data_IF_880045533831
#
_entry.id   IF_880045533831
#
_cell.length_a   1.000
_cell.length_b   1.000
_cell.length_c   1.000
_cell.angle_alpha   90.00
_cell.angle_beta   90.00
_cell.angle_gamma   90.00
#
_symmetry.space_group_name_H-M   'P 1'
#
loop_
_entity.id
_entity.type
_entity.pdbx_description
1 polymer ?
#
# COMPACT_ATOMS: atom_id res chain seq x y z
N UNK A 1 29.27 -40.28 41.99
CA UNK A 1 29.56 -39.72 40.50
C UNK A 1 28.62 -39.15 39.84
N UNK A 2 27.13 -40.11 39.51
CA UNK A 2 26.19 -40.15 38.39
C UNK A 2 25.13 -38.74 38.64
N UNK A 3 25.03 -38.33 39.79
CA UNK A 3 23.98 -36.93 40.50
C UNK A 3 25.06 -36.09 39.69
N UNK A 4 25.95 -35.71 39.98
CA UNK A 4 26.73 -34.44 39.58
C UNK A 4 26.72 -34.38 37.95
N UNK A 5 26.69 -35.39 37.33
CA UNK A 5 27.21 -35.35 35.90
C UNK A 5 25.11 -35.06 35.13
N UNK A 6 24.01 -35.39 36.38
CA UNK A 6 22.56 -35.65 35.74
C UNK A 6 22.30 -33.78 35.79
N UNK A 7 22.95 -33.39 37.21
CA UNK A 7 22.66 -32.03 37.63
C UNK A 7 23.09 -31.12 36.56
N UNK A 8 23.85 -31.26 36.20
CA UNK A 8 25.17 -30.33 35.32
C UNK A 8 24.19 -30.85 33.81
N UNK A 9 24.06 -31.83 33.49
CA UNK A 9 23.23 -32.05 32.14
C UNK A 9 22.03 -31.23 32.42
N UNK A 10 21.13 -30.97 33.43
CA UNK A 10 19.85 -30.53 33.84
C UNK A 10 19.98 -28.72 33.55
N UNK A 11 21.45 -28.31 34.26
CA UNK A 11 21.68 -27.14 34.12
C UNK A 11 21.80 -26.41 32.38
N UNK A 12 22.52 -27.22 31.74
CA UNK A 12 22.58 -27.04 30.18
C UNK A 12 21.35 -26.88 29.36
N UNK A 13 20.36 -27.94 29.90
CA UNK A 13 19.22 -28.15 29.22
C UNK A 13 18.33 -26.83 29.30
N UNK A 14 18.39 -26.32 30.73
CA UNK A 14 17.94 -24.98 31.36
C UNK A 14 18.44 -23.46 30.41
N UNK A 15 19.99 -23.36 30.37
CA UNK A 15 20.66 -22.84 29.59
C UNK A 15 20.32 -22.51 28.16
N UNK A 16 19.99 -23.78 27.39
CA UNK A 16 19.85 -24.10 26.67
C UNK A 16 18.20 -23.16 25.67
N UNK A 17 17.43 -23.81 26.86
CA UNK A 17 15.96 -23.45 26.50
C UNK A 17 16.28 -21.82 27.05
N UNK A 18 16.63 -20.95 28.05
CA UNK A 18 16.87 -19.36 27.72
C UNK A 18 17.82 -18.92 26.46
N UNK A 19 18.44 -19.59 26.15
CA UNK A 19 18.84 -18.94 25.15
C UNK A 19 17.71 -18.95 23.80
N UNK A 20 17.28 -20.22 23.45
CA UNK A 20 15.71 -19.85 22.80
C UNK A 20 15.18 -19.22 22.70
N UNK A 21 14.37 -18.71 23.95
CA UNK A 21 13.78 -17.50 24.18
C UNK A 21 14.64 -16.33 23.85
N UNK A 22 15.34 -15.87 24.33
CA UNK A 22 16.15 -14.55 24.01
C UNK A 22 16.41 -14.48 22.43
N UNK A 23 16.61 -15.58 21.57
CA UNK A 23 17.14 -15.58 20.14
C UNK A 23 15.47 -15.36 19.75
N UNK A 24 14.33 -16.05 20.22
CA UNK A 24 12.87 -15.67 19.82
C UNK A 24 12.45 -14.32 19.94
N UNK A 25 12.94 -13.71 21.24
CA UNK A 25 12.70 -11.97 21.53
C UNK A 25 13.34 -11.02 20.79
N UNK A 26 14.96 -11.48 20.06
CA UNK A 26 15.17 -10.96 19.65
C UNK A 26 14.86 -10.83 18.13
N UNK A 27 14.46 -11.83 17.74
CA UNK A 27 13.72 -12.12 16.35
C UNK A 27 12.63 -11.54 15.97
N UNK A 28 11.57 -10.78 17.49
CA UNK A 28 10.28 -10.00 17.65
C UNK A 28 10.54 -8.86 17.47
N UNK A 29 11.67 -8.68 17.90
CA UNK A 29 12.71 -7.23 17.99
C UNK A 29 12.51 -6.62 17.16
N UNK A 30 13.56 -7.82 15.89
CA UNK A 30 13.95 -6.83 14.64
C UNK A 30 12.98 -7.14 14.21
N UNK A 31 11.83 -7.99 13.60
CA UNK A 31 10.92 -8.02 13.11
C UNK A 31 9.82 -6.48 13.16
N UNK A 32 9.38 -5.93 14.69
CA UNK A 32 9.17 -5.17 14.76
C UNK A 32 10.10 -4.05 14.97
N UNK A 33 10.74 -3.47 14.59
CA UNK A 33 12.20 -2.73 14.56
C UNK A 33 12.00 -2.34 12.84
N UNK A 34 12.13 -3.35 12.05
CA UNK A 34 11.98 -3.47 10.77
C UNK A 34 10.68 -2.84 9.98
N UNK A 35 9.51 -3.50 10.38
CA UNK A 35 8.47 -3.01 9.97
C UNK A 35 8.11 -1.74 10.50
N UNK A 36 8.48 -1.01 11.44
CA UNK A 36 8.12 0.63 12.21
C UNK A 36 9.56 1.37 11.36
N UNK A 37 10.20 0.95 10.93
CA UNK A 37 11.39 1.70 10.18
C UNK A 37 10.87 1.59 9.00
N UNK A 38 10.76 0.50 8.09
CA UNK A 38 9.90 0.94 7.09
C UNK A 38 8.28 1.37 6.71
N UNK A 39 7.81 1.46 7.37
CA UNK A 39 6.49 2.19 7.83
C UNK A 39 6.68 3.88 7.88
N UNK A 40 8.15 4.19 8.72
CA UNK A 40 8.47 5.46 8.77
C UNK A 40 9.11 6.30 7.58
N UNK A 41 9.66 5.33 7.04
CA UNK A 41 10.56 5.74 5.57
C UNK A 41 9.13 5.72 4.61
N UNK A 42 8.28 4.78 4.12
CA UNK A 42 7.37 4.91 3.77
C UNK A 42 6.35 6.18 4.05
N UNK A 43 5.86 6.17 4.84
CA UNK A 43 5.03 7.59 5.40
C UNK A 43 5.61 8.80 5.07
N UNK A 44 6.39 8.63 6.08
CA UNK A 44 7.79 9.74 4.88
C UNK A 44 8.09 10.18 3.72
N UNK A 45 8.39 9.31 2.91
CA UNK A 45 8.47 9.45 1.40
C UNK A 45 6.92 9.76 0.59
N UNK A 46 5.68 9.51 1.14
CA UNK A 46 4.38 9.27 0.90
C UNK A 46 4.21 10.99 1.01
N UNK A 47 4.28 11.44 2.74
CA UNK A 47 4.21 13.18 2.73
C UNK A 47 5.28 13.88 1.70
N UNK A 48 6.41 13.43 1.56
CA UNK A 48 7.45 14.56 1.03
C UNK A 48 6.55 14.84 -0.67
N UNK A 49 6.11 13.05 -1.40
CA UNK A 49 5.56 13.42 -2.19
C UNK A 49 4.41 14.20 -2.20
N UNK A 50 3.26 14.00 -1.68
CA UNK A 50 2.39 14.87 -1.66
C UNK A 50 2.00 15.69 -2.00
N UNK A 51 3.02 16.91 -0.89
CA UNK A 51 4.01 17.71 -0.75
C UNK A 51 4.26 18.60 -2.02
N UNK A 52 5.20 17.89 -2.67
CA UNK A 52 5.47 18.12 -3.67
C UNK A 52 4.48 18.81 -4.93
N UNK A 53 3.67 17.38 -5.40
CA UNK A 53 2.74 17.47 -6.29
C UNK A 53 1.40 18.56 -5.74
N UNK A 54 1.50 18.58 -4.47
CA UNK A 54 0.80 19.85 -3.80
C UNK A 54 1.00 21.29 -4.28
N UNK A 55 2.82 21.43 -4.34
CA UNK A 55 2.71 22.42 -4.22
C UNK A 55 3.48 22.77 -6.01
N UNK A 56 3.71 21.58 -6.82
CA UNK A 56 3.00 22.26 -8.79
C UNK A 56 2.17 22.35 -8.63
N UNK A 57 0.79 22.01 -8.43
CA UNK A 57 -0.50 22.26 -8.21
C UNK A 57 -0.89 23.63 -7.83
N UNK A 58 -0.55 24.19 -6.78
CA UNK A 58 -0.16 25.59 -6.36
C UNK A 58 -0.01 26.58 -7.37
N UNK A 59 1.45 25.95 -7.47
CA UNK A 59 2.31 26.95 -8.57
C UNK A 59 1.42 27.23 -9.70
N UNK A 60 1.07 25.99 -10.62
CA UNK A 60 0.18 26.38 -11.42
C UNK A 60 -1.30 27.12 -11.55
N UNK A 61 -1.79 27.38 -10.36
CA UNK A 61 -3.14 27.92 -10.17
C UNK A 61 -3.11 29.44 -10.61
N UNK A 62 -1.77 30.08 -9.91
CA UNK A 62 -1.79 31.20 -10.28
C UNK A 62 -1.20 31.79 -11.97
N UNK A 63 -0.41 31.25 -12.29
CA UNK A 63 0.02 31.60 -13.81
C UNK A 63 -0.94 30.88 -14.74
N UNK A 64 -1.97 29.69 -14.47
CA UNK A 64 -3.21 29.57 -15.32
C UNK A 64 -4.44 30.64 -15.23
N UNK A 65 -4.42 31.07 -13.96
CA UNK A 65 -5.56 32.16 -14.00
C UNK A 65 -5.16 33.71 -14.57
N UNK A 66 -3.89 33.78 -14.33
CA UNK A 66 -3.21 35.30 -15.22
C UNK A 66 -3.06 35.05 -16.49
N UNK A 67 -2.96 33.59 -17.02
CA UNK A 67 -2.69 33.87 -18.42
C UNK A 67 -4.28 33.48 -19.08
N UNK A 68 -5.40 33.21 -18.29
CA UNK A 68 -6.85 32.80 -18.86
C UNK A 68 -7.81 33.36 -18.39
N UNK A 69 -7.80 33.92 -17.34
CA UNK A 69 -8.98 34.41 -17.11
C UNK A 69 -8.63 36.08 -17.95
N UNK A 70 -9.91 37.11 -18.40
CA UNK A 70 -10.42 38.21 -18.77
C UNK A 70 -9.52 39.33 -18.42
N UNK A 71 -8.98 39.70 -19.45
CA UNK A 71 -7.96 40.49 -19.16
C UNK A 71 -8.25 42.34 -18.87
N UNK A 72 -9.45 42.41 -19.22
CA UNK A 72 -9.82 44.15 -19.19
C UNK A 72 -11.49 43.12 -18.35
N UNK A 73 -11.10 43.47 -17.09
CA UNK A 73 -12.09 43.49 -16.13
C UNK A 73 -11.78 44.01 -14.96
N UNK A 74 -12.93 44.74 -14.24
CA UNK A 74 -12.33 46.04 -13.38
C UNK A 74 -12.58 44.81 -12.13
N UNK A 75 -13.27 44.01 -12.26
CA UNK A 75 -13.04 42.91 -10.64
C UNK A 75 -12.32 41.83 -10.95
N UNK A 76 -11.52 41.84 -12.03
CA UNK A 76 -10.51 40.78 -12.13
C UNK A 76 -9.39 40.20 -10.96
N UNK A 77 -8.65 41.06 -10.19
CA UNK A 77 -8.58 41.35 -8.91
C UNK A 77 -8.81 40.28 -7.47
N UNK A 78 -10.28 40.72 -7.81
CA UNK A 78 -10.97 40.02 -6.57
C UNK A 78 -11.20 38.60 -6.82
N UNK A 79 -11.70 38.56 -8.40
CA UNK A 79 -12.25 37.19 -8.75
C UNK A 79 -11.18 36.39 -8.79
N UNK A 80 -9.45 36.89 -8.71
CA UNK A 80 -8.00 36.24 -9.09
C UNK A 80 -8.04 35.39 -7.83
N UNK A 81 -8.06 36.44 -6.78
CA UNK A 81 -7.78 36.31 -5.18
C UNK A 81 -9.20 34.98 -4.96
N UNK A 82 -10.18 35.56 -5.04
CA UNK A 82 -11.01 34.12 -4.48
C UNK A 82 -11.30 32.90 -5.17
N UNK A 83 -10.61 32.64 -6.87
CA UNK A 83 -10.62 31.65 -7.29
C UNK A 83 -9.28 31.12 -6.77
N UNK A 84 -8.02 31.51 -6.88
CA UNK A 84 -6.52 31.42 -5.84
C UNK A 84 -7.22 30.60 -4.57
N UNK A 85 -7.79 31.27 -3.92
CA UNK A 85 -7.98 30.59 -2.59
C UNK A 85 -8.83 29.79 -2.88
N UNK A 86 -10.08 29.65 -3.27
CA UNK A 86 -10.57 28.35 -4.02
C UNK A 86 -10.30 26.94 -3.87
N UNK A 87 -8.77 27.19 -5.18
CA UNK A 87 -8.27 26.17 -5.64
C UNK A 87 -7.36 25.79 -4.58
N UNK A 88 -6.76 26.90 -3.71
CA UNK A 88 -5.28 26.42 -3.36
C UNK A 88 -6.08 25.59 -2.12
N UNK A 89 -7.39 25.76 -1.14
CA UNK A 89 -8.17 25.21 -0.51
C UNK A 89 -8.42 23.43 -0.68
N UNK A 90 -9.15 23.40 -2.11
CA UNK A 90 -9.40 22.20 -2.68
C UNK A 90 -7.83 21.28 -2.66
N UNK A 91 -7.07 22.08 -3.02
CA UNK A 91 -5.48 21.27 -3.40
C UNK A 91 -5.19 20.64 -1.92
N UNK A 92 -5.75 21.41 -0.86
CA UNK A 92 -4.67 21.19 0.64
C UNK A 92 -5.58 19.91 1.07
N UNK A 93 -6.80 19.42 0.41
CA UNK A 93 -7.48 18.64 0.70
C UNK A 93 -6.01 17.21 0.51
N UNK A 94 -5.31 17.42 -0.50
CA UNK A 94 -4.57 16.17 -0.93
C UNK A 94 -3.64 15.09 0.07
N UNK A 95 -3.72 16.29 1.35
CA UNK A 95 -2.95 15.69 2.84
C UNK A 95 -3.67 15.03 3.32
N UNK A 96 -4.89 14.66 3.12
CA UNK A 96 -5.75 14.10 4.26
C UNK A 96 -5.61 11.80 3.19
N UNK A 97 -5.59 11.25 3.88
CA UNK A 97 -5.39 9.97 3.71
C UNK A 97 -7.03 9.18 2.86
N UNK A 98 -8.10 10.61 3.29
CA UNK A 98 -9.23 10.09 2.60
C UNK A 98 -9.88 11.42 2.48
N UNK A 99 -10.62 11.84 1.16
CA UNK A 99 -11.68 12.98 1.11
C UNK A 99 -13.27 12.31 0.71
N UNK A 100 -13.96 12.87 1.87
CA UNK A 100 -15.18 12.26 1.67
C UNK A 100 -16.25 12.87 0.47
N UNK A 101 -17.59 12.23 0.03
CA UNK A 101 -17.54 12.67 -1.15
C UNK A 101 -18.75 14.26 -0.97
N UNK A 102 -19.08 14.60 0.38
CA UNK A 102 -19.65 15.66 0.69
C UNK A 102 -18.89 16.25 0.18
N UNK A 103 -17.45 16.68 0.79
CA UNK A 103 -16.46 17.46 0.73
C UNK A 103 -16.54 17.92 -0.70
N UNK A 104 -16.15 17.22 -1.85
CA UNK A 104 -16.13 17.08 -2.64
C UNK A 104 -17.54 18.27 -3.70
N UNK A 105 -18.56 17.52 -3.23
CA UNK A 105 -19.90 18.34 -3.74
C UNK A 105 -20.39 19.60 -2.92
N UNK A 106 -19.72 19.69 -1.54
CA UNK A 106 -19.61 20.93 -0.83
C UNK A 106 -18.85 22.26 -1.86
N UNK A 107 -17.56 21.61 -2.21
CA UNK A 107 -16.76 22.90 -2.79
C UNK A 107 -17.28 23.28 -4.67
N UNK A 108 -17.99 22.14 -5.08
CA UNK A 108 -18.69 22.23 -6.28
C UNK A 108 -19.80 23.09 -5.99
N UNK A 109 -21.11 22.91 -4.96
CA UNK A 109 -21.63 23.48 -4.95
C UNK A 109 -21.48 25.39 -4.71
N UNK A 110 -20.44 25.42 -3.56
CA UNK A 110 -19.78 26.75 -3.36
C UNK A 110 -19.26 27.45 -4.84
N UNK A 111 -18.54 26.69 -5.69
CA UNK A 111 -18.32 27.47 -7.07
C UNK A 111 -19.53 27.96 -7.68
N UNK A 112 -20.81 26.89 -7.87
CA UNK A 112 -21.93 27.12 -8.65
C UNK A 112 -22.35 28.50 -7.77
N UNK A 113 -22.53 28.39 -6.64
CA UNK A 113 -23.05 29.31 -6.02
C UNK A 113 -22.58 31.20 -6.02
N UNK A 114 -20.90 30.77 -6.24
CA UNK A 114 -20.62 32.48 -7.14
C UNK A 114 -20.49 32.11 -8.04
N UNK A 115 -20.86 31.51 -9.05
CA UNK A 115 -21.20 31.89 -10.41
C UNK A 115 -22.67 32.51 -10.61
N UNK A 116 -23.30 32.02 -9.75
CA UNK A 116 -24.96 32.45 -9.87
C UNK A 116 -25.43 33.94 -9.27
N UNK A 117 -23.93 34.24 -8.95
CA UNK A 117 -24.12 35.80 -8.30
C UNK A 117 -23.29 36.48 -9.45
N UNK A 118 -22.84 35.84 -10.57
CA UNK A 118 -21.65 36.53 -11.24
C UNK A 118 -22.72 37.92 -12.38
N UNK A 119 -22.40 39.27 -12.52
CA UNK A 119 -22.92 40.11 -12.99
C UNK A 119 -23.15 39.87 -14.49
N UNK A 120 -22.03 39.09 -15.40
CA UNK A 120 -21.91 39.42 -16.32
C UNK A 120 -21.48 37.90 -17.62
N UNK A 121 -21.67 37.81 -18.81
CA UNK A 121 -21.72 36.59 -19.44
C UNK A 121 -20.50 36.50 -19.77
N UNK A 122 -19.42 37.80 -19.36
CA UNK A 122 -18.12 37.59 -19.19
C UNK A 122 -17.86 37.12 -18.30
N UNK A 123 -18.36 36.53 -17.61
CA UNK A 123 -17.18 35.75 -16.03
C UNK A 123 -17.76 34.39 -16.48
N UNK A 124 -18.53 33.84 -17.32
CA UNK A 124 -18.31 32.57 -17.77
C UNK A 124 -17.27 31.97 -18.49
N UNK A 125 -16.16 33.05 -18.95
CA UNK A 125 -14.66 32.72 -19.64
C UNK A 125 -13.99 32.29 -17.93
N UNK A 126 -14.12 33.06 -17.12
CA UNK A 126 -12.90 32.82 -15.76
C UNK A 126 -13.60 31.46 -14.93
N UNK A 127 -15.16 31.10 -14.74
CA UNK A 127 -15.77 30.12 -14.19
C UNK A 127 -15.04 29.34 -14.68
N UNK A 128 -15.23 28.57 -16.49
CA UNK A 128 -14.53 27.86 -17.01
C UNK A 128 -13.26 27.10 -17.22
N UNK A 129 -12.35 28.49 -16.18
CA UNK A 129 -11.22 27.88 -16.24
C UNK A 129 -11.03 27.69 -14.66
N UNK A 130 -11.49 28.18 -13.58
CA UNK A 130 -11.69 27.19 -12.38
C UNK A 130 -12.03 26.35 -12.22
N UNK A 131 -13.09 25.86 -13.38
CA UNK A 131 -13.70 24.44 -13.20
C UNK A 131 -13.31 23.90 -13.82
N UNK A 132 -12.08 23.86 -14.69
CA UNK A 132 -11.44 22.99 -15.21
C UNK A 132 -9.75 22.40 -14.29
N UNK A 133 -9.34 23.76 -13.89
CA UNK A 133 -8.34 23.43 -12.63
C UNK A 133 -8.93 22.67 -11.28
N UNK A 134 -10.11 23.11 -10.84
CA UNK A 134 -11.11 22.08 -9.82
C UNK A 134 -11.00 20.71 -10.33
N UNK A 135 -11.56 20.52 -11.90
CA UNK A 135 -11.75 19.24 -12.10
C UNK A 135 -10.03 18.57 -12.27
N UNK A 136 -9.30 18.87 -12.57
CA UNK A 136 -7.78 18.18 -12.68
C UNK A 136 -7.56 18.20 -10.97
N UNK A 137 -7.53 18.86 -10.33
CA UNK A 137 -7.55 18.78 -9.14
C UNK A 137 -7.93 17.82 -8.72
N UNK A 138 -9.59 17.10 -9.06
CA UNK A 138 -10.23 16.14 -8.60
C UNK A 138 -9.44 14.97 -8.78
N UNK A 139 -9.49 14.72 -10.53
CA UNK A 139 -8.55 13.50 -11.03
C UNK A 139 -7.29 13.30 -10.49
N UNK A 140 -6.30 14.07 -10.08
CA UNK A 140 -5.72 13.56 -9.36
C UNK A 140 -5.89 13.15 -8.10
N UNK A 141 -6.79 13.43 -7.11
CA UNK A 141 -7.50 13.12 -5.83
C UNK A 141 -7.74 11.19 -6.24
N UNK A 142 -8.14 11.34 -7.37
CA UNK A 142 -8.75 10.16 -8.13
C UNK A 142 -7.59 9.09 -8.16
N UNK A 143 -6.71 9.41 -8.71
CA UNK A 143 -5.26 9.16 -9.31
C UNK A 143 -4.33 8.60 -8.00
N UNK A 144 -4.46 9.54 -7.10
CA UNK A 144 -3.93 9.53 -5.76
C UNK A 144 -4.73 8.41 -4.71
N UNK A 145 -6.17 8.02 -4.78
CA UNK A 145 -6.25 6.96 -4.56
C UNK A 145 -7.21 7.96 -3.30
N UNK A 146 -6.87 8.81 -2.73
CA UNK A 146 -7.56 9.33 -1.98
C UNK A 146 -9.12 9.77 -2.40
N UNK A 147 -9.84 10.21 -2.82
CA UNK A 147 -11.18 10.09 -3.30
C UNK A 147 -11.51 9.26 -4.41
N UNK A 148 -13.11 8.59 -4.11
CA UNK A 148 -13.92 7.91 -4.90
C UNK A 148 -14.98 8.42 -4.72
N UNK A 149 -16.19 8.80 -6.00
CA UNK A 149 -17.42 8.79 -5.67
C UNK A 149 -18.01 7.43 -5.29
N UNK A 150 -19.34 7.55 -5.24
CA UNK A 150 -20.34 6.58 -4.51
C UNK A 150 -20.65 5.28 -5.76
N UNK A 151 -20.71 5.91 -7.35
CA UNK A 151 -20.77 5.60 -8.17
C UNK A 151 -19.61 4.65 -8.54
N UNK A 152 -18.42 4.93 -8.51
CA UNK A 152 -17.31 4.68 -8.14
C UNK A 152 -17.29 2.98 -7.30
N UNK A 153 -18.00 2.93 -6.35
CA UNK A 153 -18.68 1.93 -5.02
C UNK A 153 -19.03 0.88 -5.61
N UNK A 154 -19.53 0.79 -6.93
CA UNK A 154 -19.98 -0.94 -7.44
C UNK A 154 -18.21 -1.45 -7.57
N UNK A 155 -17.88 -2.26 -6.75
CA UNK A 155 -16.84 -2.85 -6.63
C UNK A 155 -17.01 -3.69 -7.98
N UNK A 156 -16.51 -2.97 -9.68
CA UNK A 156 -15.74 -3.54 -10.34
C UNK A 156 -14.66 -4.32 -9.79
N UNK A 157 -15.38 -6.21 -9.57
CA UNK A 157 -13.88 -6.72 -9.62
C UNK A 157 -13.07 -6.43 -10.82
N UNK A 158 -12.17 -5.87 -10.59
CA UNK A 158 -11.34 -6.03 -11.76
C UNK A 158 -10.80 -7.12 -12.80
N UNK A 159 -10.91 -7.37 -13.93
CA UNK A 159 -11.35 -8.51 -14.32
C UNK A 159 -9.85 -8.88 -14.05
N UNK A 160 -10.25 -10.53 -13.54
CA UNK A 160 -9.43 -11.41 -12.85
C UNK A 160 -9.07 -12.06 -14.34
N UNK A 161 -8.35 -12.42 -14.56
CA UNK A 161 -7.55 -13.13 -15.41
C UNK A 161 -7.68 -14.84 -14.80
N UNK A 162 -8.24 -15.70 -15.78
CA UNK A 162 -8.46 -17.02 -15.17
C UNK A 162 -7.02 -17.65 -14.70
N UNK A 163 -6.11 -17.02 -15.34
CA UNK A 163 -4.54 -17.03 -15.19
C UNK A 163 -3.88 -17.12 -13.93
N UNK A 164 -4.69 -16.21 -12.97
CA UNK A 164 -4.13 -16.21 -11.76
C UNK A 164 -4.60 -17.46 -11.17
N UNK A 165 -5.88 -18.20 -11.32
CA UNK A 165 -6.12 -19.32 -10.53
C UNK A 165 -4.93 -20.34 -10.34
N UNK A 166 -4.22 -20.73 -11.66
CA UNK A 166 -2.71 -21.70 -11.65
C UNK A 166 -1.59 -21.10 -11.22
N UNK A 167 -1.20 -20.05 -11.73
CA UNK A 167 -0.49 -18.86 -11.50
C UNK A 167 -0.18 -18.51 -9.59
N UNK A 168 -1.24 -18.52 -8.92
CA UNK A 168 -1.13 -18.04 -7.41
C UNK A 168 -2.73 -18.68 -7.02
N UNK A 169 -3.31 -19.04 -7.31
CA UNK A 169 -4.35 -19.26 -6.04
C UNK A 169 -3.75 -21.28 -5.99
N UNK A 170 -3.73 -21.96 -7.33
CA UNK A 170 -3.60 -23.39 -7.05
C UNK A 170 -1.85 -23.79 -6.30
N UNK A 171 -1.50 -22.98 -6.45
CA UNK A 171 -0.36 -23.22 -5.60
C UNK A 171 -0.47 -22.76 -4.10
N UNK A 172 -1.07 -21.71 -3.68
CA UNK A 172 -1.10 -21.28 -2.35
C UNK A 172 -2.53 -21.75 -1.90
N UNK A 173 -3.16 -22.80 -2.55
CA UNK A 173 -4.57 -23.83 -1.82
C UNK A 173 -4.49 -24.84 -0.91
N UNK A 174 -3.04 -25.20 -0.42
CA UNK A 174 -2.62 -26.21 0.47
C UNK A 174 -1.85 -25.62 1.65
N UNK A 175 -2.58 -26.16 2.98
CA UNK A 175 -2.21 -25.91 4.21
C UNK A 175 -0.39 -25.76 4.04
N UNK A 176 -0.01 -27.12 3.64
CA UNK A 176 1.53 -27.14 3.86
C UNK A 176 2.45 -26.08 2.88
N UNK A 177 1.98 -25.79 2.09
CA UNK A 177 2.27 -24.92 0.89
C UNK A 177 2.47 -23.36 1.85
N UNK A 178 1.51 -22.89 2.54
CA UNK A 178 1.71 -22.06 3.30
C UNK A 178 1.84 -22.11 4.00
N UNK A 179 2.32 -22.85 5.11
CA UNK A 179 3.70 -22.99 5.78
C UNK A 179 4.81 -22.70 5.20
N UNK A 180 4.92 -23.30 4.52
CA UNK A 180 6.42 -23.52 3.55
C UNK A 180 6.69 -22.05 3.31
N UNK A 181 5.76 -21.19 2.64
CA UNK A 181 6.05 -19.76 1.98
C UNK A 181 6.31 -18.84 3.64
N UNK A 182 5.52 -18.91 4.65
CA UNK A 182 5.64 -18.10 6.12
C UNK A 182 6.91 -18.58 6.71
N UNK A 183 7.60 -19.55 6.14
CA UNK A 183 8.80 -19.98 7.41
C UNK A 183 10.28 -19.28 6.14
N UNK A 184 10.10 -19.18 5.00
CA UNK A 184 10.71 -18.95 3.81
C UNK A 184 10.77 -17.64 3.85
N UNK A 185 9.41 -16.54 4.10
CA UNK A 185 9.32 -15.36 4.10
C UNK A 185 9.83 -14.23 4.72
N UNK A 186 10.68 -14.97 6.31
CA UNK A 186 11.46 -14.70 7.38
C UNK A 186 13.22 -14.95 6.68
N UNK A 187 13.15 -15.86 6.84
CA UNK A 187 15.02 -16.53 6.38
C UNK A 187 14.97 -17.87 5.41
N UNK A 188 16.04 -17.97 4.73
CA UNK A 188 16.25 -19.08 3.98
C UNK A 188 15.88 -20.63 4.50
N UNK A 189 15.64 -21.74 4.24
CA UNK A 189 15.32 -22.72 4.93
C UNK A 189 16.01 -24.43 3.91
N UNK A 190 16.53 -24.67 4.27
CA UNK A 190 16.65 -26.41 4.31
C UNK A 190 15.74 -26.76 3.57
N UNK A 191 15.95 -27.93 2.93
CA UNK A 191 14.99 -29.20 2.76
C UNK A 191 14.72 -29.57 4.09
N UNK A 192 15.76 -30.13 4.87
CA UNK A 192 15.30 -30.58 6.28
C UNK A 192 14.58 -29.79 7.09
N UNK A 193 14.49 -28.24 7.03
CA UNK A 193 14.13 -27.56 8.23
C UNK A 193 12.88 -27.38 7.49
N UNK A 194 12.32 -27.48 6.27
CA UNK A 194 11.13 -27.76 5.79
C UNK A 194 10.38 -28.90 5.94
N UNK A 195 10.79 -29.84 6.08
CA UNK A 195 10.55 -31.12 6.24
C UNK A 195 10.04 -31.36 7.98
N UNK A 196 10.88 -31.21 8.73
CA UNK A 196 10.65 -31.03 9.74
C UNK A 196 9.26 -29.95 10.32
N UNK A 197 8.87 -28.69 9.58
CA UNK A 197 7.72 -27.57 9.87
C UNK A 197 6.83 -28.21 9.48
N UNK A 198 6.80 -29.01 8.49
CA UNK A 198 5.48 -29.62 7.29
C UNK A 198 5.10 -31.19 7.74
N UNK A 199 6.22 -31.67 8.51
CA UNK A 199 5.61 -32.70 8.64
C UNK A 199 5.84 -34.06 7.26
N UNK A 200 6.18 -33.18 6.00
CA UNK A 200 6.43 -33.95 5.19
C UNK A 200 7.49 -34.06 4.99
N UNK A 201 8.00 -35.78 4.17
CA UNK A 201 8.87 -36.20 4.04
C UNK A 201 9.07 -36.77 2.46
N UNK A 202 10.67 -36.65 1.90
CA UNK A 202 11.07 -36.51 0.40
C UNK A 202 10.14 -36.61 -0.88
N UNK A 203 9.61 -37.42 -1.47
CA UNK A 203 9.16 -36.98 -2.62
C UNK A 203 7.41 -36.33 -2.46
N UNK A 204 7.01 -36.50 -0.97
CA UNK A 204 5.71 -35.41 -0.83
C UNK A 204 6.62 -34.16 -0.21
N UNK A 205 7.26 -33.69 0.31
CA UNK A 205 8.25 -32.37 0.40
C UNK A 205 8.16 -32.22 -1.06
N UNK A 206 8.82 -32.70 -1.78
CA UNK A 206 9.63 -32.59 -3.05
C UNK A 206 8.68 -31.72 -4.20
N UNK A 207 7.08 -32.78 -3.87
CA UNK A 207 5.90 -32.41 -4.81
C UNK A 207 5.40 -30.82 -4.49
N UNK A 208 5.60 -30.40 -2.97
CA UNK A 208 4.92 -29.40 -2.59
C UNK A 208 6.01 -28.27 -3.35
N UNK A 209 7.25 -28.73 -2.61
CA UNK A 209 8.64 -27.14 -3.56
C UNK A 209 8.22 -27.43 -4.54
N UNK A 210 8.24 -28.21 -5.43
CA UNK A 210 8.34 -28.47 -7.42
C UNK A 210 7.08 -27.07 -7.38
N UNK A 211 5.56 -27.01 -7.29
CA UNK A 211 4.76 -26.61 -7.18
C UNK A 211 4.87 -25.42 -6.65
N UNK A 212 5.76 -24.74 -5.59
CA UNK A 212 6.39 -23.48 -5.70
C UNK A 212 7.13 -22.86 -6.19
N UNK A 213 8.12 -23.43 -6.89
CA UNK A 213 9.19 -23.56 -8.00
C UNK A 213 8.76 -23.18 -9.23
N UNK A 214 7.53 -23.66 -9.80
CA UNK A 214 6.97 -23.77 -11.03
C UNK A 214 6.18 -22.59 -10.67
N UNK A 215 5.66 -22.22 -9.96
CA UNK A 215 4.92 -20.80 -10.08
C UNK A 215 5.44 -19.46 -9.84
N UNK A 216 6.90 -19.93 -9.46
CA UNK A 216 8.02 -18.58 -9.67
C UNK A 216 7.89 -18.07 -8.04
N UNK A 217 7.04 -18.46 -7.35
CA UNK A 217 6.89 -17.89 -5.92
C UNK A 217 7.99 -18.23 -4.72
N UNK A 218 8.91 -19.41 -5.11
CA UNK A 218 10.39 -19.92 -4.10
C UNK A 218 11.04 -19.86 -5.50
N UNK A 219 12.66 -20.03 -5.16
CA UNK A 219 13.50 -20.17 -5.51
C UNK A 219 14.71 -20.82 -4.68
N UNK A 220 15.07 -22.15 -5.37
CA UNK A 220 16.63 -23.06 -5.09
C UNK A 220 18.08 -22.18 -4.97
N UNK A 221 18.98 -21.63 -4.09
CA UNK A 221 20.04 -21.39 -4.45
C UNK A 221 21.09 -22.34 -5.82
N UNK A 222 20.40 -23.50 -5.46
CA UNK A 222 21.29 -24.32 -6.50
C UNK A 222 20.62 -26.08 -6.27
N UNK A 223 20.72 -26.91 -6.73
CA UNK A 223 20.55 -28.27 -6.26
C UNK A 223 20.19 -28.96 -5.18
N UNK A 224 21.06 -28.53 -4.37
CA UNK A 224 20.87 -28.47 -2.72
C UNK A 224 20.72 -27.62 -1.76
N UNK A 225 21.13 -26.41 -2.22
CA UNK A 225 20.93 -25.07 -1.83
C UNK A 225 19.17 -24.78 -1.18
N UNK A 226 19.56 -24.22 -0.13
CA UNK A 226 18.48 -23.34 0.31
C UNK A 226 17.32 -22.85 -0.57
N UNK A 227 16.00 -22.84 -0.29
CA UNK A 227 15.03 -22.58 -0.60
C UNK A 227 14.81 -20.86 0.42
N UNK A 228 14.24 -19.97 -0.91
CA UNK A 228 14.20 -18.47 -0.68
C UNK A 228 12.87 -17.97 -1.58
N UNK A 229 12.04 -17.36 -0.70
CA UNK A 229 10.77 -16.41 -1.35
C UNK A 229 11.35 -15.50 -2.94
N UNK A 230 10.71 -15.17 -3.21
CA UNK A 230 10.64 -14.34 -4.53
C UNK A 230 9.94 -13.26 -4.30
N UNK A 231 9.89 -11.79 -5.11
CA UNK A 231 9.51 -10.97 -5.13
C UNK A 231 7.97 -11.29 -5.20
N UNK A 232 7.50 -12.13 -6.26
CA UNK A 232 6.49 -12.61 -6.42
C UNK A 232 5.16 -13.25 -5.09
N UNK A 233 6.33 -14.36 -4.79
CA UNK A 233 6.43 -15.44 -3.23
C UNK A 233 5.56 -14.68 -2.74
N UNK A 234 6.31 -13.18 -1.97
CA UNK A 234 6.32 -12.25 -1.15
C UNK A 234 4.92 -11.05 -0.97
N UNK A 235 5.08 -10.77 -2.49
CA UNK A 235 3.85 -9.60 -3.25
C UNK A 235 2.27 -10.55 -2.42
N UNK A 236 2.27 -11.60 -3.16
CA UNK A 236 0.96 -12.86 -2.50
C UNK A 236 0.77 -12.95 -1.23
N UNK A 237 1.85 -13.46 -0.68
CA UNK A 237 1.99 -13.89 0.61
C UNK A 237 1.36 -12.58 1.44
N UNK A 238 1.60 -11.55 1.48
CA UNK A 238 1.53 -9.83 1.43
C UNK A 238 -0.43 -9.47 1.53
N UNK A 239 -0.70 -10.16 0.55
CA UNK A 239 -1.96 -9.66 -0.23
C UNK A 239 -3.10 -10.74 0.76
N UNK A 240 -2.44 -12.07 0.92
CA UNK A 240 -3.43 -13.10 1.17
C UNK A 240 -3.48 -12.98 3.11
N UNK A 241 -2.23 -12.33 3.76
CA UNK A 241 -2.53 -11.42 4.78
C UNK A 241 -3.38 -10.46 4.98
N UNK A 242 -3.34 -9.13 3.92
CA UNK A 242 -4.40 -8.35 3.90
C UNK A 242 -5.66 -8.48 3.95
N UNK A 243 -5.97 -9.63 2.93
CA UNK A 243 -7.52 -10.21 2.73
C UNK A 243 -7.87 -10.88 3.93
N UNK A 244 -6.57 -11.74 4.60
CA UNK A 244 -7.45 -12.56 5.60
C UNK A 244 -7.76 -11.53 7.17
N UNK A 245 -6.69 -10.25 7.52
CA UNK A 245 -7.52 -9.26 8.38
C UNK A 245 -8.60 -8.33 7.81
N UNK A 246 -8.88 -8.40 6.31
CA UNK A 246 -10.36 -7.37 6.24
C UNK A 246 -11.17 -8.54 6.76
N UNK A 247 -11.53 -9.99 6.15
CA UNK A 247 -12.19 -10.88 6.35
C UNK A 247 -12.45 -11.30 7.97
N UNK A 248 -11.79 -10.99 9.10
CA UNK A 248 -11.70 -11.39 10.53
C UNK A 248 -11.65 -9.83 11.00
N UNK A 249 -12.07 -8.57 10.37
CA UNK A 249 -12.00 -7.69 11.27
C UNK A 249 -13.30 -7.40 11.20
#
# INVERSE_FOLDING_TARGET
>A
MPEKKEKQTNDLLEIKGKLNEIHKDMKRFIEQSNQQHLDTVLSGSRSHFTNAIIGHVIGDIDEDLESNMVKKCEMRETCKSNFTGFLQNNAGLMKNDNVHQDVILKNQSDLNGMRSNAPSKQCEKCFSQVQNLFGKQISLMRSLRIYNTDEEKKPEIPPIHEELIVSVLEPLSNKQRMQILKAISIETKTFTALSELTGLRGGNLNFHLQKLLDSGMILQRHERGDYMITDKGFKVLRSIGDMYSMLNS
#
